data_IF_916789231938
#
_entry.id   IF_916789231938
#
_cell.length_a   1.000
_cell.length_b   1.000
_cell.length_c   1.000
_cell.angle_alpha   90.00
_cell.angle_beta   90.00
_cell.angle_gamma   90.00
#
_symmetry.space_group_name_H-M   'P 1'
#
loop_
_entity.id
_entity.type
_entity.pdbx_description
1 polymer ?
#
# COMPACT_ATOMS: atom_id res chain seq x y z
N UNK A 1 15.02 15.99 -19.44
CA UNK A 1 14.04 15.78 -19.69
C UNK A 1 14.24 14.04 -20.26
N UNK A 2 13.54 13.21 -19.20
CA UNK A 2 13.00 11.90 -19.20
C UNK A 2 12.13 11.81 -20.32
N UNK A 3 12.66 9.98 -21.20
CA UNK A 3 11.88 9.62 -21.88
C UNK A 3 11.78 8.02 -22.04
N UNK A 4 11.58 7.51 -23.02
CA UNK A 4 11.42 6.00 -23.02
C UNK A 4 12.56 5.22 -23.14
N UNK A 5 13.61 6.02 -23.48
CA UNK A 5 14.92 5.55 -23.68
C UNK A 5 16.13 5.89 -22.35
N UNK A 6 15.55 6.43 -21.31
CA UNK A 6 16.21 6.93 -20.40
C UNK A 6 16.37 5.62 -19.25
N UNK A 7 17.73 5.55 -18.67
CA UNK A 7 17.74 4.30 -17.93
C UNK A 7 16.94 4.06 -17.06
N UNK A 8 16.36 2.61 -16.08
CA UNK A 8 15.78 3.01 -15.35
C UNK A 8 16.06 3.11 -13.94
N UNK A 9 17.40 3.70 -13.27
CA UNK A 9 17.81 3.82 -12.69
C UNK A 9 17.60 5.53 -12.73
N UNK A 10 18.20 6.41 -13.67
CA UNK A 10 18.01 7.95 -13.74
C UNK A 10 16.50 8.10 -13.85
N UNK A 11 15.56 7.50 -14.73
CA UNK A 11 14.34 7.84 -14.30
C UNK A 11 13.67 7.69 -13.34
N UNK A 12 14.34 6.62 -12.18
CA UNK A 12 13.37 6.02 -11.37
C UNK A 12 14.08 7.51 -9.70
N UNK A 13 15.41 8.18 -9.86
CA UNK A 13 15.64 9.17 -9.03
C UNK A 13 15.26 10.11 -9.62
N UNK A 14 14.83 10.71 -11.05
CA UNK A 14 14.05 11.73 -11.39
C UNK A 14 13.17 11.81 -11.03
N UNK A 15 12.29 10.71 -11.42
CA UNK A 15 10.70 10.76 -10.63
C UNK A 15 10.36 11.03 -9.58
N UNK A 16 11.79 10.48 -8.32
CA UNK A 16 11.17 10.28 -7.07
C UNK A 16 11.80 11.56 -6.40
N UNK A 17 12.61 12.50 -7.08
CA UNK A 17 12.87 14.25 -6.79
C UNK A 17 11.80 14.96 -7.00
N UNK A 18 11.51 14.87 -8.33
CA UNK A 18 10.63 15.87 -9.04
C UNK A 18 9.07 15.82 -8.78
N UNK A 19 8.78 14.37 -8.32
CA UNK A 19 7.25 13.97 -7.79
C UNK A 19 6.89 14.87 -6.65
N UNK A 20 7.60 15.25 -5.20
CA UNK A 20 7.55 16.11 -4.33
C UNK A 20 7.52 17.32 -4.60
N UNK A 21 8.34 17.97 -6.04
CA UNK A 21 8.26 19.01 -6.50
C UNK A 21 7.09 19.17 -7.02
N UNK A 22 6.08 18.56 -7.59
CA UNK A 22 5.19 18.44 -8.22
C UNK A 22 3.57 18.49 -7.46
N UNK A 23 4.08 18.13 -6.51
CA UNK A 23 2.90 17.91 -5.35
C UNK A 23 3.08 18.70 -4.54
N UNK A 24 4.59 19.58 -4.35
CA UNK A 24 4.17 21.19 -3.51
C UNK A 24 3.84 22.21 -4.35
N UNK A 25 4.29 21.97 -5.78
CA UNK A 25 3.26 22.91 -6.72
C UNK A 25 2.35 23.26 -6.59
N UNK A 26 1.52 22.03 -6.86
CA UNK A 26 0.20 21.61 -6.41
C UNK A 26 -0.70 22.39 -5.53
N UNK A 27 0.14 22.17 -4.24
CA UNK A 27 -0.39 22.58 -3.03
C UNK A 27 -0.50 24.11 -3.35
N UNK A 28 1.19 25.10 -3.75
CA UNK A 28 0.75 26.03 -3.99
C UNK A 28 -0.40 26.71 -4.55
N UNK A 29 -0.67 26.15 -6.15
CA UNK A 29 -1.58 26.64 -6.76
C UNK A 29 -3.18 26.59 -6.32
N UNK A 30 -3.10 25.55 -5.23
CA UNK A 30 -4.57 25.52 -4.55
C UNK A 30 -4.66 27.25 -3.43
N UNK A 31 -2.88 27.86 -2.93
CA UNK A 31 -2.80 28.83 -2.35
C UNK A 31 -2.60 28.70 -1.06
N UNK A 32 -1.84 27.05 -0.91
CA UNK A 32 -1.23 26.90 -0.16
C UNK A 32 -1.66 26.04 1.20
N UNK A 33 -1.07 24.86 1.96
CA UNK A 33 -1.40 24.47 2.38
C UNK A 33 -3.11 24.09 3.40
N UNK A 34 -2.98 25.41 4.52
CA UNK A 34 -5.09 25.28 4.43
C UNK A 34 -5.70 25.46 3.62
N UNK A 35 -5.62 26.07 2.47
CA UNK A 35 -6.67 25.92 1.32
C UNK A 35 -6.93 24.83 0.80
N UNK A 36 -5.61 23.97 0.40
CA UNK A 36 -5.99 23.17 -0.32
C UNK A 36 -6.02 21.89 0.65
N UNK A 37 -6.07 21.62 2.46
CA UNK A 37 -6.75 21.09 2.91
C UNK A 37 -8.42 21.01 3.35
N UNK A 38 -8.92 22.52 3.12
CA UNK A 38 -10.10 22.84 2.86
C UNK A 38 -10.72 22.01 1.95
N UNK A 39 -10.06 22.61 0.82
CA UNK A 39 -10.91 21.68 -0.86
C UNK A 39 -10.56 20.27 -0.45
N UNK A 40 -9.47 19.85 0.11
CA UNK A 40 -9.89 18.15 0.58
C UNK A 40 -10.84 18.15 0.98
N UNK A 41 -10.96 18.55 1.97
CA UNK A 41 -12.22 18.22 3.07
C UNK A 41 -13.68 18.66 2.23
N UNK A 42 -13.87 19.47 1.61
CA UNK A 42 -14.68 19.44 0.54
C UNK A 42 -14.92 18.25 -0.13
N UNK A 43 -13.82 18.15 -0.97
CA UNK A 43 -14.19 17.10 -1.77
C UNK A 43 -14.42 15.39 -1.17
N UNK A 44 -13.68 15.20 -0.24
CA UNK A 44 -14.36 13.94 0.72
C UNK A 44 -15.41 13.97 0.98
N UNK A 45 -16.03 14.94 1.55
CA UNK A 45 -17.66 15.43 1.87
C UNK A 45 -18.35 14.99 0.78
N UNK A 46 -18.38 15.69 -0.17
CA UNK A 46 -18.99 16.03 -1.37
C UNK A 46 -19.00 14.21 -2.51
N UNK A 47 -17.96 13.50 -1.64
CA UNK A 47 -17.79 11.94 -1.98
C UNK A 47 -18.33 11.42 -1.62
N UNK A 48 -18.39 11.21 -0.28
CA UNK A 48 -19.92 10.42 0.84
C UNK A 48 -21.13 10.86 -0.01
N UNK A 49 -21.32 12.30 -0.21
CA UNK A 49 -22.63 12.94 -0.12
C UNK A 49 -23.01 12.01 -1.86
N UNK A 50 -22.05 12.06 -2.64
CA UNK A 50 -22.18 11.42 -4.15
C UNK A 50 -22.48 9.87 -3.93
N UNK A 51 -21.75 9.26 -3.32
CA UNK A 51 -21.34 8.03 -3.36
C UNK A 51 -20.87 7.74 -4.48
N UNK A 52 -19.77 8.57 -4.80
CA UNK A 52 -18.79 8.36 -6.27
C UNK A 52 -17.71 9.29 -6.10
N UNK A 53 -16.54 8.26 -6.39
CA UNK A 53 -15.03 9.10 -6.37
C UNK A 53 -14.87 9.68 -7.20
N UNK A 54 -14.24 11.34 -7.29
CA UNK A 54 -14.38 12.43 -7.33
C UNK A 54 -12.43 13.23 -7.01
N UNK A 55 -12.45 13.81 -8.11
CA UNK A 55 -10.74 14.31 -8.50
C UNK A 55 -11.19 16.01 -8.21
N UNK A 56 -9.95 16.56 -7.94
CA UNK A 56 -9.74 18.25 -8.03
C UNK A 56 -9.55 18.74 -9.42
N UNK A 57 -9.81 20.00 -9.62
CA UNK A 57 -8.93 20.43 -10.57
C UNK A 57 -7.63 20.12 -10.63
N UNK A 58 -7.35 19.82 -12.26
CA UNK A 58 -5.80 19.27 -12.30
C UNK A 58 -5.38 20.76 -12.59
N UNK A 59 -3.47 20.22 -11.85
CA UNK A 59 -2.44 21.66 -12.02
C UNK A 59 -1.44 21.00 -13.00
N UNK A 60 -1.17 21.53 -13.65
CA UNK A 60 0.05 21.65 -14.34
C UNK A 60 1.23 21.93 -13.80
N UNK A 61 2.57 21.29 -14.02
CA UNK A 61 4.03 21.45 -13.37
C UNK A 61 5.00 20.96 -14.55
N UNK A 62 6.03 22.52 -15.02
CA UNK A 62 6.95 21.33 -15.67
C UNK A 62 8.79 22.14 -14.75
N UNK A 63 8.86 20.64 -14.85
CA UNK A 63 10.30 21.16 -13.92
C UNK A 63 11.47 21.51 -14.42
N UNK A 64 12.37 22.36 -13.96
CA UNK A 64 13.69 22.54 -14.27
C UNK A 64 14.48 21.87 -15.59
N UNK A 65 14.26 20.50 -15.44
CA UNK A 65 14.94 19.66 -16.46
C UNK A 65 13.96 19.32 -17.63
N UNK A 66 12.92 20.28 -17.99
CA UNK A 66 11.67 20.47 -18.97
C UNK A 66 10.56 19.37 -18.91
N UNK A 67 10.86 18.05 -17.46
CA UNK A 67 9.56 17.17 -17.56
C UNK A 67 8.29 18.05 -17.16
N UNK A 68 7.23 17.53 -18.03
CA UNK A 68 6.13 17.56 -17.84
C UNK A 68 4.97 16.95 -16.63
N UNK A 69 4.73 17.33 -15.78
CA UNK A 69 3.65 16.64 -14.46
C UNK A 69 1.92 17.38 -14.67
N UNK A 70 1.32 16.39 -14.78
CA UNK A 70 -0.24 16.53 -14.28
C UNK A 70 -0.13 16.04 -12.79
N UNK A 71 -0.79 17.19 -12.21
CA UNK A 71 -1.26 16.85 -10.52
C UNK A 71 -2.72 17.60 -10.00
N UNK A 72 -3.27 16.36 -9.21
CA UNK A 72 -4.71 16.57 -9.26
C UNK A 72 -5.12 15.50 -7.53
N UNK A 73 -6.21 16.10 -6.70
CA UNK A 73 -6.30 15.39 -5.34
C UNK A 73 -7.51 14.50 -6.20
N UNK A 74 -7.30 13.28 -5.67
CA UNK A 74 -8.54 11.73 -5.79
C UNK A 74 -8.68 11.93 -5.07
N UNK A 75 -10.19 11.19 -4.63
CA UNK A 75 -10.97 11.05 -3.82
C UNK A 75 -11.84 9.35 -4.05
N UNK A 76 -11.42 8.38 -3.45
CA UNK A 76 -12.19 7.29 -3.44
C UNK A 76 -13.08 7.12 -2.67
N UNK A 77 -14.28 6.75 -2.97
CA UNK A 77 -15.23 6.14 -2.43
C UNK A 77 -15.18 4.75 -2.11
N UNK A 78 -15.64 4.22 -0.85
CA UNK A 78 -15.52 2.97 -0.40
C UNK A 78 -16.85 2.92 -0.16
N UNK A 79 -17.58 2.08 -1.22
CA UNK A 79 -19.20 1.71 -0.73
C UNK A 79 -19.51 0.77 0.67
N UNK A 80 -18.81 -0.25 0.95
CA UNK A 80 -18.80 -1.06 2.09
C UNK A 80 -19.19 -0.02 3.06
N UNK A 81 -18.66 0.87 3.57
CA UNK A 81 -18.21 1.23 4.51
C UNK A 81 -18.67 2.92 4.58
N UNK A 82 -19.02 3.16 3.71
CA UNK A 82 -19.72 5.47 3.05
C UNK A 82 -18.50 6.05 3.55
N UNK A 83 -17.23 5.29 3.42
CA UNK A 83 -16.14 6.48 3.69
C UNK A 83 -15.48 6.98 2.49
N UNK A 84 -14.27 7.74 2.44
CA UNK A 84 -13.42 8.19 1.40
C UNK A 84 -12.00 8.44 1.74
N UNK A 85 -11.16 8.61 1.26
CA UNK A 85 -10.21 8.72 1.37
C UNK A 85 -9.50 9.43 -0.09
N UNK A 86 -8.40 10.64 0.60
CA UNK A 86 -8.20 11.17 -0.36
C UNK A 86 -6.42 11.04 -0.46
N UNK A 87 -6.31 11.13 -1.96
CA UNK A 87 -4.54 11.02 -2.48
C UNK A 87 -3.99 12.13 -3.26
N UNK A 88 -2.61 12.48 -3.12
CA UNK A 88 -2.34 13.53 -4.30
C UNK A 88 -1.82 12.72 -5.28
N UNK A 89 -2.26 13.21 -6.53
CA UNK A 89 -1.62 12.02 -7.50
C UNK A 89 -0.85 12.74 -8.77
N UNK A 90 -0.10 12.37 -8.74
CA UNK A 90 0.81 13.10 -9.70
C UNK A 90 1.75 12.16 -11.06
N UNK A 91 1.60 12.62 -12.16
CA UNK A 91 1.73 11.35 -12.85
C UNK A 91 2.86 12.68 -14.07
N UNK A 92 3.97 12.19 -14.68
CA UNK A 92 4.87 12.66 -15.35
C UNK A 92 4.63 12.42 -16.66
N UNK A 93 4.53 12.84 -17.82
CA UNK A 93 3.90 12.73 -19.54
C UNK A 93 5.13 13.43 -20.09
N UNK A 94 4.93 12.84 -21.27
CA UNK A 94 5.90 13.46 -22.95
C UNK A 94 5.02 13.45 -24.15
N UNK A 95 4.98 13.85 -24.51
CA UNK A 95 4.40 13.96 -25.95
C UNK A 95 5.36 13.62 -27.35
N UNK A 96 4.57 12.54 -28.39
CA UNK A 96 5.62 12.60 -29.35
C UNK A 96 4.93 13.32 -30.42
N UNK A 97 5.32 12.80 -31.54
CA UNK A 97 4.55 13.75 -32.61
C UNK A 97 3.22 13.26 -33.07
N UNK A 98 2.70 11.86 -32.48
CA UNK A 98 1.70 11.22 -32.77
C UNK A 98 1.23 10.70 -32.11
N UNK A 99 2.07 11.04 -30.83
CA UNK A 99 1.34 10.29 -29.28
C UNK A 99 1.58 10.93 -28.28
N UNK A 100 1.26 10.33 -26.98
CA UNK A 100 1.50 10.71 -25.71
C UNK A 100 2.13 9.82 -25.07
N UNK A 101 3.19 9.23 -23.51
CA UNK A 101 3.09 8.86 -22.83
C UNK A 101 3.40 9.40 -21.76
N UNK A 102 3.22 8.00 -20.47
CA UNK A 102 3.43 8.45 -19.28
C UNK A 102 3.88 7.70 -18.40
N UNK A 103 4.81 8.22 -17.26
CA UNK A 103 5.32 7.69 -16.34
C UNK A 103 4.69 7.64 -14.78
N UNK A 104 4.17 6.73 -14.50
CA UNK A 104 2.96 6.50 -12.98
C UNK A 104 4.02 6.31 -11.94
N UNK A 105 4.29 6.45 -11.18
CA UNK A 105 4.99 6.40 -9.66
C UNK A 105 4.15 5.80 -8.81
N UNK A 106 4.14 4.37 -8.26
CA UNK A 106 3.37 3.83 -7.43
C UNK A 106 4.22 3.69 -6.13
N UNK A 107 3.80 3.98 -5.09
CA UNK A 107 3.97 4.05 -3.86
C UNK A 107 3.12 3.11 -2.91
N UNK A 108 4.15 2.35 -1.66
CA UNK A 108 3.32 1.63 -0.93
C UNK A 108 2.72 2.18 0.24
N UNK A 109 2.67 1.28 1.32
CA UNK A 109 1.92 1.85 2.44
C UNK A 109 2.94 3.12 3.56
N UNK A 110 3.92 2.98 3.31
CA UNK A 110 5.21 3.99 3.98
C UNK A 110 5.49 5.16 3.34
N UNK A 111 4.42 5.83 1.81
CA UNK A 111 4.61 6.53 1.55
C UNK A 111 6.16 6.62 0.63
N UNK A 112 6.98 5.16 0.65
CA UNK A 112 7.80 5.00 -0.60
C UNK A 112 7.49 4.92 -1.53
N UNK A 113 8.47 5.56 -2.77
CA UNK A 113 8.21 4.91 -4.28
C UNK A 113 8.55 3.30 -4.11
N UNK A 114 7.50 2.52 -4.63
CA UNK A 114 7.94 0.83 -5.14
C UNK A 114 7.75 0.42 -5.99
N UNK A 115 7.55 1.30 -7.44
CA UNK A 115 7.72 1.10 -8.65
C UNK A 115 7.05 2.23 -9.80
N UNK A 116 7.34 2.25 -10.43
CA UNK A 116 7.14 3.24 -11.87
C UNK A 116 6.72 2.15 -13.07
N UNK A 117 4.97 2.59 -13.44
CA UNK A 117 4.69 2.26 -14.65
C UNK A 117 4.76 3.41 -15.43
N UNK A 118 5.26 2.72 -16.92
CA UNK A 118 5.38 3.36 -17.79
C UNK A 118 4.33 3.15 -19.31
N UNK A 119 3.49 4.06 -19.69
CA UNK A 119 2.47 3.70 -20.29
C UNK A 119 3.02 4.49 -21.73
N UNK A 120 3.36 3.37 -22.66
CA UNK A 120 3.51 3.82 -23.97
C UNK A 120 3.11 4.51 -24.78
N UNK A 121 3.32 5.24 -25.50
CA UNK A 121 2.89 6.07 -26.84
C UNK A 121 1.58 4.93 -28.11
N UNK A 122 2.36 3.71 -28.17
CA UNK A 122 1.47 2.67 -28.94
C UNK A 122 0.32 2.47 -27.84
N UNK A 123 0.50 2.42 -26.29
CA UNK A 123 -0.73 1.98 -25.75
C UNK A 123 -1.46 3.15 -25.47
N UNK A 124 -1.41 4.78 -25.46
CA UNK A 124 -2.01 5.60 -25.73
C UNK A 124 -3.44 5.55 -27.44
N UNK A 125 -2.33 4.92 -28.28
CA UNK A 125 -3.49 5.03 -29.72
C UNK A 125 -4.35 3.74 -29.90
N UNK A 126 -3.87 3.18 -28.80
CA UNK A 126 -4.59 1.56 -29.03
C UNK A 126 -5.65 1.98 -27.80
N UNK A 127 -5.72 2.88 -26.36
CA UNK A 127 -6.47 2.88 -25.93
C UNK A 127 -7.56 4.00 -26.86
N UNK A 128 -7.23 4.89 -27.19
CA UNK A 128 -8.13 5.73 -27.84
C UNK A 128 -8.69 5.22 -29.15
N UNK A 129 -7.84 4.17 -29.81
CA UNK A 129 -9.05 3.47 -31.08
C UNK A 129 -10.25 2.63 -30.15
N UNK A 130 -10.27 2.14 -28.97
CA UNK A 130 -10.69 1.14 -28.32
C UNK A 130 -11.56 1.84 -27.49
N UNK A 131 -11.56 3.05 -26.85
CA UNK A 131 -12.41 3.52 -26.22
C UNK A 131 -13.43 4.60 -26.75
N UNK A 132 -13.03 4.80 -28.00
CA UNK A 132 -13.75 5.43 -29.29
C UNK A 132 -13.50 6.85 -29.34
N UNK A 133 -12.35 7.34 -28.46
CA UNK A 133 -11.82 8.91 -27.83
C UNK A 133 -11.35 9.49 -29.25
N UNK A 134 -11.77 10.22 -30.38
CA UNK A 134 -11.46 10.75 -31.01
C UNK A 134 -11.05 12.35 -30.16
N UNK A 135 -9.95 13.06 -30.45
CA UNK A 135 -9.45 14.75 -30.18
C UNK A 135 -8.11 14.43 -30.04
N UNK A 136 -8.32 15.38 -28.92
CA UNK A 136 -6.76 16.13 -28.24
C UNK A 136 -6.22 15.09 -27.34
N UNK A 137 -4.83 14.98 -27.55
CA UNK A 137 -4.24 14.24 -26.99
C UNK A 137 -3.71 14.40 -25.34
N UNK A 138 -4.43 15.80 -25.00
CA UNK A 138 -4.80 16.54 -23.68
C UNK A 138 -5.84 15.72 -23.10
N UNK A 139 -7.20 15.81 -23.38
CA UNK A 139 -8.12 15.01 -23.69
C UNK A 139 -8.13 13.72 -23.34
N UNK A 140 -7.42 13.32 -23.67
CA UNK A 140 -7.06 11.56 -23.70
C UNK A 140 -6.62 11.42 -23.03
N UNK A 141 -5.16 12.32 -22.55
CA UNK A 141 -4.35 12.01 -20.90
C UNK A 141 -5.23 12.10 -20.03
N UNK A 142 -6.26 13.60 -20.35
CA UNK A 142 -6.80 13.76 -18.74
C UNK A 142 -7.91 12.65 -18.40
N UNK A 143 -8.76 12.27 -19.28
CA UNK A 143 -9.82 11.02 -18.95
C UNK A 143 -8.74 9.68 -18.85
N UNK A 144 -7.82 8.95 -19.16
CA UNK A 144 -7.16 8.18 -18.66
C UNK A 144 -6.40 8.62 -17.32
N UNK A 145 -6.15 9.48 -16.72
CA UNK A 145 -5.39 9.86 -15.50
C UNK A 145 -6.15 9.88 -15.00
N UNK A 146 -7.65 10.71 -14.81
CA UNK A 146 -8.83 11.08 -13.75
C UNK A 146 -9.30 9.46 -13.21
N UNK A 147 -9.44 8.69 -14.51
CA UNK A 147 -9.97 7.04 -13.93
C UNK A 147 -8.72 6.32 -13.98
N UNK A 148 -7.87 6.35 -13.99
CA UNK A 148 -6.52 4.82 -13.82
C UNK A 148 -6.02 5.81 -12.38
N UNK A 149 -6.75 5.79 -11.26
CA UNK A 149 -5.77 6.47 -10.00
C UNK A 149 -5.66 4.98 -8.88
N UNK A 150 -5.70 3.82 -9.07
CA UNK A 150 -4.77 2.68 -8.99
C UNK A 150 -4.74 1.41 -9.78
N UNK A 151 -3.45 0.70 -9.40
CA UNK A 151 -3.49 -0.52 -10.58
C UNK A 151 -2.75 -1.22 -9.92
N UNK A 152 -2.66 -2.45 -10.21
CA UNK A 152 -2.19 -3.78 -9.65
C UNK A 152 -1.52 -4.34 -10.57
N UNK A 153 -0.04 -5.02 -10.16
CA UNK A 153 0.76 -5.49 -11.12
C UNK A 153 1.31 -6.68 -10.58
N UNK A 154 1.19 -7.93 -11.53
CA UNK A 154 1.69 -9.05 -11.38
C UNK A 154 2.52 -9.65 -12.47
N UNK A 155 3.80 -9.62 -11.77
CA UNK A 155 4.69 -10.49 -12.66
C UNK A 155 4.30 -11.60 -13.32
N UNK A 156 4.65 -12.35 -13.92
CA UNK A 156 4.61 -13.58 -14.84
C UNK A 156 5.92 -14.05 -14.62
N UNK A 157 6.13 -15.61 -15.21
CA UNK A 157 7.15 -16.32 -15.58
C UNK A 157 8.46 -15.49 -16.01
N UNK A 158 9.36 -15.48 -15.85
CA UNK A 158 11.09 -15.10 -16.86
C UNK A 158 10.76 -15.99 -17.64
N UNK A 159 10.60 -14.85 -19.04
CA UNK A 159 10.85 -15.89 -20.35
C UNK A 159 12.06 -16.73 -20.14
N UNK A 160 12.77 -17.57 -21.29
CA UNK A 160 13.74 -17.88 -21.87
C UNK A 160 14.83 -16.82 -21.88
N UNK A 161 14.93 -16.17 -22.20
CA UNK A 161 15.92 -14.44 -22.26
C UNK A 161 15.58 -13.93 -21.34
N UNK A 162 15.29 -14.14 -19.92
CA UNK A 162 15.25 -13.01 -18.66
C UNK A 162 14.51 -12.13 -18.93
N UNK A 163 13.12 -12.12 -19.36
CA UNK A 163 12.31 -11.07 -19.56
C UNK A 163 11.37 -11.06 -18.44
N UNK A 164 10.94 -10.71 -17.86
CA UNK A 164 10.25 -10.53 -16.71
C UNK A 164 8.72 -10.28 -17.13
N UNK A 165 7.83 -10.74 -17.74
CA UNK A 165 6.94 -10.22 -18.44
C UNK A 165 5.42 -10.13 -17.17
N UNK A 166 4.76 -8.79 -17.63
CA UNK A 166 3.83 -8.60 -16.41
C UNK A 166 2.51 -8.24 -16.81
N UNK A 167 1.24 -8.47 -16.35
CA UNK A 167 0.11 -8.15 -15.89
C UNK A 167 -0.39 -6.76 -15.54
N UNK A 168 -0.91 -5.97 -15.84
CA UNK A 168 -1.14 -4.87 -15.11
C UNK A 168 -3.03 -4.22 -14.99
N UNK A 169 -3.20 -3.97 -14.14
CA UNK A 169 -4.85 -3.93 -13.66
C UNK A 169 -5.58 -2.96 -13.40
N UNK A 170 -5.99 -1.92 -13.93
CA UNK A 170 -6.41 -0.68 -13.66
C UNK A 170 -7.33 -0.70 -12.84
N UNK A 171 -8.19 0.20 -11.81
CA UNK A 171 -9.41 0.68 -11.24
C UNK A 171 -10.54 0.28 -12.90
N UNK A 172 -9.94 1.02 -13.51
CA UNK A 172 -11.39 1.30 -14.79
C UNK A 172 -11.59 -0.11 -15.87
N UNK A 173 -10.96 -0.98 -15.33
CA UNK A 173 -11.05 -2.70 -16.31
C UNK A 173 -10.84 -2.83 -17.39
N UNK A 174 -9.29 -2.11 -17.67
CA UNK A 174 -8.49 -2.60 -18.77
C UNK A 174 -7.22 -3.21 -18.12
N UNK A 175 -6.83 -4.08 -18.85
CA UNK A 175 -5.82 -5.31 -18.76
C UNK A 175 -4.87 -5.05 -19.41
N UNK A 176 -3.81 -4.14 -18.84
CA UNK A 176 -1.61 -4.03 -19.66
C UNK A 176 -1.52 -5.16 -19.74
N UNK A 177 -0.52 -5.56 -20.66
CA UNK A 177 0.51 -6.51 -20.95
C UNK A 177 1.75 -5.85 -21.17
N UNK A 178 2.77 -5.99 -20.52
CA UNK A 178 3.78 -5.37 -20.43
C UNK A 178 5.46 -6.17 -19.97
N UNK A 179 6.40 -6.06 -19.76
CA UNK A 179 7.43 -6.13 -19.02
C UNK A 179 8.19 -5.30 -18.04
N UNK A 180 8.81 -5.90 -17.39
CA UNK A 180 9.96 -5.32 -16.54
C UNK A 180 11.09 -5.31 -17.14
N UNK A 181 11.42 -3.97 -16.69
CA UNK A 181 12.85 -3.66 -17.61
C UNK A 181 14.12 -3.85 -17.15
N UNK A 182 15.38 -4.04 -17.92
CA UNK A 182 16.61 -4.26 -16.95
C UNK A 182 17.02 -3.08 -15.85
N UNK A 183 17.53 -3.56 -14.63
CA UNK A 183 17.86 -3.15 -13.59
C UNK A 183 17.27 -3.33 -12.44
N UNK A 184 17.71 -2.76 -11.26
CA UNK A 184 17.66 -2.92 -9.74
C UNK A 184 15.95 -2.84 -9.49
N UNK A 185 15.58 -1.54 -9.96
CA UNK A 185 14.56 -1.01 -9.96
C UNK A 185 13.65 -1.33 -10.15
N UNK A 186 11.94 -1.30 -9.68
CA UNK A 186 11.04 -2.16 -10.10
C UNK A 186 10.43 -1.07 -11.16
N UNK A 187 10.44 -1.01 -12.65
CA UNK A 187 10.39 -0.40 -13.68
C UNK A 187 9.76 -0.67 -14.66
N UNK A 188 8.23 -1.05 -14.84
CA UNK A 188 7.81 -2.00 -15.86
C UNK A 188 6.57 -0.84 -17.12
N UNK A 189 7.06 -1.71 -18.58
CA UNK A 189 6.44 -0.98 -19.51
C UNK A 189 5.35 -1.71 -19.85
N UNK A 190 4.10 -1.01 -19.86
CA UNK A 190 3.10 -1.71 -20.45
C UNK A 190 2.83 -0.91 -21.89
N UNK A 191 3.03 -1.96 -23.02
CA UNK A 191 2.98 -1.67 -24.25
C UNK A 191 1.36 -2.01 -25.13
N UNK A 192 0.66 -2.67 -24.73
CA UNK A 192 -0.81 -2.54 -25.37
C UNK A 192 -1.68 -2.68 -23.95
N UNK A 193 -3.02 -2.73 -23.83
CA UNK A 193 -4.26 -2.89 -23.23
C UNK A 193 -4.81 -4.09 -24.20
N UNK A 194 -6.01 -4.42 -22.82
CA UNK A 194 -7.38 -5.55 -23.92
C UNK A 194 -8.26 -5.09 -22.59
N UNK A 195 -9.56 -5.47 -23.43
CA UNK A 195 -10.72 -5.37 -22.54
C UNK A 195 -10.82 -6.47 -22.04
N UNK A 196 -11.75 -6.42 -21.24
CA UNK A 196 -11.77 -7.89 -20.89
C UNK A 196 -12.65 -8.96 -21.58
N UNK A 197 -13.38 -8.48 -22.69
CA UNK A 197 -14.00 -8.96 -24.11
C UNK A 197 -13.01 -9.12 -24.79
N UNK A 198 -11.76 -9.07 -24.75
CA UNK A 198 -10.69 -9.16 -25.92
C UNK A 198 -9.79 -10.23 -25.11
N UNK A 199 -10.12 -10.38 -23.79
CA UNK A 199 -9.06 -11.85 -23.46
C UNK A 199 -9.19 -13.03 -24.02
N UNK A 200 -8.19 -13.84 -24.40
CA UNK A 200 -8.52 -15.27 -24.43
C UNK A 200 -8.57 -16.37 -23.15
N UNK A 201 -8.89 -17.16 -23.26
CA UNK A 201 -9.59 -17.58 -21.83
C UNK A 201 -8.48 -18.21 -20.93
N UNK A 202 -6.81 -18.43 -21.47
CA UNK A 202 -5.54 -18.62 -20.71
C UNK A 202 -5.60 -16.92 -20.33
N UNK A 203 -5.72 -15.81 -21.10
CA UNK A 203 -5.47 -14.64 -20.19
C UNK A 203 -6.61 -14.00 -19.17
N UNK A 204 -8.01 -14.38 -19.34
CA UNK A 204 -8.87 -14.19 -18.70
C UNK A 204 -8.19 -14.77 -17.39
N UNK A 205 -8.21 -16.37 -17.79
CA UNK A 205 -7.58 -16.49 -16.16
C UNK A 205 -6.79 -15.77 -15.04
N UNK A 206 -5.20 -15.44 -16.03
CA UNK A 206 -4.37 -14.86 -15.42
C UNK A 206 -4.79 -13.54 -14.58
N UNK A 207 -5.64 -12.82 -15.52
CA UNK A 207 -6.46 -11.75 -15.10
C UNK A 207 -7.31 -11.80 -13.82
N UNK A 208 -7.90 -12.56 -13.63
CA UNK A 208 -8.52 -12.99 -12.73
C UNK A 208 -7.38 -13.48 -11.62
N UNK A 209 -6.47 -13.73 -11.57
CA UNK A 209 -5.65 -13.66 -10.59
C UNK A 209 -5.07 -12.59 -10.16
N UNK A 210 -4.88 -11.56 -11.24
CA UNK A 210 -4.61 -9.51 -10.59
C UNK A 210 -6.00 -9.23 -10.17
N UNK A 211 -7.05 -9.85 -10.65
CA UNK A 211 -8.08 -8.93 -9.96
C UNK A 211 -8.24 -9.68 -8.07
N UNK A 212 -8.33 -10.58 -7.71
CA UNK A 212 -8.25 -11.35 -6.89
C UNK A 212 -6.88 -10.61 -5.61
N UNK A 213 -5.44 -10.46 -6.55
CA UNK A 213 -4.71 -9.69 -5.55
C UNK A 213 -4.73 -8.56 -5.25
N UNK A 214 -5.68 -7.47 -6.59
CA UNK A 214 -6.12 -6.36 -6.05
C UNK A 214 -7.16 -5.98 -4.59
N UNK A 215 -8.18 -7.28 -4.67
CA UNK A 215 -8.74 -7.57 -3.40
C UNK A 215 -7.90 -7.34 -2.22
N UNK A 216 -6.96 -8.27 -2.46
CA UNK A 216 -5.89 -8.51 -0.93
C UNK A 216 -4.88 -7.46 -0.91
N UNK A 217 -4.28 -7.23 -2.12
CA UNK A 217 -3.54 -6.20 -2.00
C UNK A 217 -3.88 -4.30 -2.11
N UNK A 218 -5.20 -4.50 -2.20
CA UNK A 218 -5.42 -3.11 -1.84
C UNK A 218 -5.31 -2.00 -1.09
N UNK A 219 -4.40 -0.79 -0.72
CA UNK A 219 -3.90 -0.32 0.47
C UNK A 219 -5.49 0.20 0.63
N UNK A 220 -6.01 -0.06 1.87
CA UNK A 220 -7.16 0.88 2.46
C UNK A 220 -6.53 1.50 3.68
N UNK A 221 -6.63 2.91 3.81
CA UNK A 221 -6.32 3.88 4.90
C UNK A 221 -6.84 3.20 6.04
N UNK A 222 -6.11 3.22 7.39
CA UNK A 222 -6.65 3.16 8.62
C UNK A 222 -7.67 3.54 8.95
N UNK A 223 -8.40 4.41 8.84
CA UNK A 223 -9.98 4.86 9.05
C UNK A 223 -10.78 4.11 8.14
N UNK A 224 -10.76 3.49 6.82
CA UNK A 224 -10.91 2.94 6.53
C UNK A 224 -11.52 1.61 6.69
N UNK A 225 -10.17 0.72 7.28
CA UNK A 225 -10.04 -0.71 7.88
C UNK A 225 -10.90 -0.81 9.01
N UNK A 226 -10.93 0.56 10.35
CA UNK A 226 -11.66 0.62 11.21
C UNK A 226 -13.12 0.66 10.78
N UNK A 227 -13.79 1.36 10.05
CA UNK A 227 -15.16 1.12 9.75
C UNK A 227 -15.05 -0.03 8.86
N UNK A 228 -14.63 -0.75 8.65
CA UNK A 228 -15.22 -1.76 7.90
C UNK A 228 -15.24 -3.21 9.35
N UNK A 229 -13.77 -3.05 10.28
CA UNK A 229 -14.24 -3.68 11.62
C UNK A 229 -15.12 -3.46 12.16
N UNK A 230 -15.56 -2.19 12.72
CA UNK A 230 -16.82 -2.31 13.01
C UNK A 230 -18.14 -2.62 12.72
N UNK A 231 -18.20 -2.83 11.17
CA UNK A 231 -19.20 -3.21 10.28
C UNK A 231 -19.48 -4.88 10.12
N UNK A 232 -18.29 -5.12 10.72
CA UNK A 232 -17.35 -6.83 11.03
C UNK A 232 -18.48 -7.65 11.89
N UNK A 233 -19.07 -8.44 11.79
CA UNK A 233 -20.02 -9.49 12.59
C UNK A 233 -18.93 -10.18 13.49
N UNK A 234 -17.86 -10.75 12.74
CA UNK A 234 -16.79 -11.52 13.34
C UNK A 234 -15.69 -11.33 12.34
N UNK A 235 -14.44 -10.36 13.07
CA UNK A 235 -13.06 -9.80 12.50
C UNK A 235 -12.26 -11.11 12.46
N UNK A 236 -12.03 -12.00 13.24
CA UNK A 236 -11.11 -13.57 13.08
C UNK A 236 -11.47 -13.34 11.88
N UNK A 237 -13.09 -14.21 11.69
CA UNK A 237 -13.60 -14.77 10.47
C UNK A 237 -12.43 -13.95 8.93
N UNK A 238 -13.10 -13.08 9.13
CA UNK A 238 -12.63 -11.88 7.74
C UNK A 238 -11.10 -11.99 7.70
N UNK A 239 -10.19 -11.71 9.22
CA UNK A 239 -9.22 -11.90 9.07
C UNK A 239 -8.45 -13.38 8.07
N UNK A 240 -9.15 -14.45 8.88
CA UNK A 240 -9.05 -15.81 8.68
C UNK A 240 -9.58 -16.36 6.75
N UNK A 241 -10.48 -15.74 6.24
CA UNK A 241 -10.54 -15.37 5.28
C UNK A 241 -9.94 -14.43 3.79
N UNK A 242 -9.23 -13.73 4.75
CA UNK A 242 -8.13 -12.60 3.97
C UNK A 242 -6.66 -13.87 3.54
N UNK A 243 -6.19 -14.09 4.27
CA UNK A 243 -5.17 -15.07 4.78
C UNK A 243 -5.40 -16.51 3.92
N UNK A 244 -6.89 -16.89 3.86
CA UNK A 244 -7.01 -18.16 2.89
C UNK A 244 -6.70 -17.80 1.39
N UNK A 245 -7.31 -16.56 1.13
CA UNK A 245 -6.82 -15.86 -0.08
C UNK A 245 -5.66 -15.74 -0.60
N UNK A 246 -4.97 -15.09 0.52
CA UNK A 246 -3.23 -14.68 0.40
C UNK A 246 -2.60 -16.18 -0.07
N UNK A 247 -2.91 -17.32 0.68
CA UNK A 247 -2.20 -18.97 0.55
C UNK A 247 -2.75 -19.30 -0.62
N UNK A 248 -4.28 -19.12 -0.83
CA UNK A 248 -4.64 -19.49 -2.24
C UNK A 248 -3.72 -18.86 -3.65
N UNK A 249 -3.44 -17.82 -3.72
CA UNK A 249 -2.74 -16.80 -4.60
C UNK A 249 -0.90 -16.90 -4.54
N UNK A 250 -0.34 -17.72 -3.63
CA UNK A 250 1.21 -18.21 -3.51
C UNK A 250 1.51 -16.81 -2.95
N UNK A 251 0.61 -16.24 -1.72
CA UNK A 251 1.36 -15.22 -0.93
C UNK A 251 2.26 -15.42 -0.07
N UNK A 252 3.49 -14.92 0.14
CA UNK A 252 3.98 -14.87 1.21
C UNK A 252 3.18 -13.78 2.56
N UNK A 253 2.92 -14.98 3.63
CA UNK A 253 1.77 -14.66 4.60
C UNK A 253 2.59 -14.50 6.04
N UNK A 254 3.27 -14.89 5.71
CA UNK A 254 4.35 -14.75 7.54
C UNK A 254 4.34 -13.80 7.93
N UNK A 255 4.45 -12.62 7.51
CA UNK A 255 4.22 -11.32 8.54
C UNK A 255 3.10 -11.56 8.98
N UNK A 256 1.67 -11.38 7.98
CA UNK A 256 0.80 -10.79 8.38
C UNK A 256 0.02 -12.35 9.51
N UNK A 257 0.13 -13.49 9.24
CA UNK A 257 -0.25 -14.59 9.97
C UNK A 257 0.71 -14.13 11.55
N UNK A 258 2.12 -13.97 11.64
CA UNK A 258 2.78 -13.43 12.93
C UNK A 258 1.69 -12.22 13.77
N UNK A 259 1.83 -11.28 12.46
CA UNK A 259 1.04 -10.02 13.73
C UNK A 259 -0.11 -10.27 13.94
N UNK A 260 -1.08 -11.14 13.62
CA UNK A 260 -2.35 -11.58 14.23
C UNK A 260 -2.23 -12.35 15.37
N UNK A 261 -1.22 -13.62 15.27
CA UNK A 261 -0.90 -14.63 16.43
C UNK A 261 -0.19 -13.50 17.55
N UNK A 262 0.28 -12.60 17.20
CA UNK A 262 0.93 -11.37 18.33
C UNK A 262 -0.03 -10.84 18.85
N UNK A 263 -0.85 -10.21 18.02
CA UNK A 263 -2.33 -9.96 18.96
C UNK A 263 -2.83 -10.32 19.45
N UNK A 264 -2.97 -11.62 19.40
CA UNK A 264 -4.06 -12.59 19.90
C UNK A 264 -3.28 -12.98 20.97
N UNK A 265 -1.69 -12.81 21.12
CA UNK A 265 -0.85 -14.12 22.40
C UNK A 265 -1.35 -12.46 23.47
N UNK A 266 -0.83 -10.98 22.60
CA UNK A 266 -0.90 -9.62 23.71
C UNK A 266 -2.46 -9.60 24.14
N UNK A 267 -3.47 -9.53 23.29
CA UNK A 267 -4.86 -9.79 23.87
C UNK A 267 -5.50 -10.70 24.82
N UNK A 268 -4.96 -11.97 24.93
CA UNK A 268 -4.83 -13.09 25.51
C UNK A 268 -3.56 -13.08 27.00
N UNK A 269 -2.76 -12.18 26.97
CA UNK A 269 -1.93 -12.01 27.94
C UNK A 269 -2.45 -10.61 29.14
N UNK A 270 -3.13 -10.14 28.54
CA UNK A 270 -3.31 -8.63 29.21
C UNK A 270 -5.03 -9.00 29.38
N UNK A 271 -5.99 -9.94 29.14
CA UNK A 271 -7.07 -10.81 29.67
C UNK A 271 -6.60 -11.42 30.95
N UNK A 272 -5.94 -12.37 30.55
CA UNK A 272 -5.34 -13.17 32.29
C UNK A 272 -4.62 -12.27 33.02
N UNK A 273 -4.32 -11.37 32.81
CA UNK A 273 -3.23 -10.17 33.90
C UNK A 273 -4.27 -9.51 34.33
N UNK A 274 -5.83 -9.93 34.11
CA UNK A 274 -7.17 -8.94 34.84
C UNK A 274 -7.10 -7.47 34.39
N UNK A 275 -6.40 -6.75 33.46
CA UNK A 275 -6.49 -5.65 32.99
C UNK A 275 -7.57 -5.46 31.68
N UNK A 276 -8.83 -6.09 32.00
CA UNK A 276 -9.60 -6.74 31.33
C UNK A 276 -10.38 -5.31 31.19
N UNK A 277 -10.69 -4.41 32.53
CA UNK A 277 -11.55 -2.97 32.46
C UNK A 277 -10.82 -1.89 31.74
N UNK A 278 -9.55 -1.98 31.12
CA UNK A 278 -8.97 -1.28 30.19
C UNK A 278 -9.28 -0.90 28.49
N UNK A 279 -10.55 -2.33 28.22
CA UNK A 279 -10.62 -2.82 26.86
C UNK A 279 -12.22 -2.01 26.93
N UNK A 280 -12.66 -0.36 26.54
CA UNK A 280 -13.13 -0.01 26.01
C UNK A 280 -12.25 0.30 24.27
N UNK A 281 -13.50 0.71 23.05
CA UNK A 281 -13.09 1.34 22.04
C UNK A 281 -12.46 2.41 22.61
N UNK A 282 -12.19 3.28 22.87
CA UNK A 282 -11.69 4.28 23.32
C UNK A 282 -10.65 4.74 24.20
N UNK A 283 -9.65 2.79 24.42
CA UNK A 283 -8.25 2.06 24.89
C UNK A 283 -7.13 2.29 23.02
N UNK A 284 -8.12 1.21 21.93
CA UNK A 284 -7.49 1.48 20.97
C UNK A 284 -7.36 2.54 19.97
N UNK A 285 -8.60 3.42 19.95
CA UNK A 285 -8.59 4.69 20.10
C UNK A 285 -7.88 5.56 20.80
N UNK A 286 -7.39 5.71 21.68
CA UNK A 286 -6.59 6.51 22.48
C UNK A 286 -5.05 6.06 22.37
N UNK A 287 -4.98 4.89 22.00
CA UNK A 287 -3.29 4.38 21.59
C UNK A 287 -2.69 4.81 19.56
N UNK A 288 -3.44 5.49 19.17
CA UNK A 288 -3.24 5.94 17.90
C UNK A 288 -1.90 5.95 17.41
N UNK A 289 -1.08 5.03 17.65
CA UNK A 289 0.01 4.93 16.82
C UNK A 289 1.22 3.75 16.75
N UNK A 290 0.75 2.22 17.41
CA UNK A 290 1.37 1.20 17.13
C UNK A 290 0.44 0.03 16.89
N UNK A 291 0.38 0.30 15.10
CA UNK A 291 -0.14 -0.43 14.14
C UNK A 291 0.14 -2.04 14.26
N UNK A 292 -0.74 -3.06 14.62
CA UNK A 292 -0.12 -4.26 14.12
C UNK A 292 1.33 -4.40 13.03
N UNK A 293 1.84 -3.60 12.16
CA UNK A 293 2.85 -3.39 11.45
C UNK A 293 4.13 -3.27 12.65
N UNK A 294 3.95 -2.28 13.79
CA UNK A 294 4.83 -1.56 14.35
C UNK A 294 5.27 -2.58 15.30
N UNK A 295 4.15 -3.58 15.80
CA UNK A 295 4.29 -4.52 16.95
C UNK A 295 4.99 -5.49 15.92
N UNK A 296 4.39 -5.95 14.60
CA UNK A 296 5.47 -6.95 13.84
C UNK A 296 6.52 -6.46 13.75
N UNK A 297 7.20 -5.35 13.13
CA UNK A 297 8.56 -4.88 13.22
C UNK A 297 9.23 -4.94 13.71
N UNK A 298 8.73 -4.37 15.77
CA UNK A 298 9.57 -4.62 16.86
C UNK A 298 9.56 -6.36 17.29
N UNK A 299 9.02 -7.33 16.51
CA UNK A 299 8.98 -8.72 16.99
C UNK A 299 10.34 -9.09 15.23
N UNK A 300 9.85 -8.68 14.71
CA UNK A 300 10.58 -9.61 13.03
C UNK A 300 12.39 -8.56 13.39
N UNK A 301 12.44 -7.47 14.42
CA UNK A 301 13.88 -7.23 14.34
C UNK A 301 14.41 -7.94 15.59
N UNK A 302 13.67 -8.86 15.74
CA UNK A 302 14.58 -10.03 17.12
C UNK A 302 14.29 -11.40 16.41
N UNK A 303 13.48 -11.47 14.78
CA UNK A 303 13.60 -12.62 14.28
C UNK A 303 14.29 -12.73 13.19
N UNK A 304 14.57 -11.54 12.29
CA UNK A 304 14.86 -11.28 10.75
C UNK A 304 16.91 -11.34 10.96
N UNK A 305 17.64 -11.47 11.90
CA UNK A 305 18.88 -11.98 11.96
C UNK A 305 18.28 -13.77 12.39
N UNK A 306 18.71 -14.44 11.29
CA UNK A 306 18.70 -15.96 11.15
C UNK A 306 19.76 -16.90 11.89
N UNK A 307 20.24 -15.81 13.40
CA UNK A 307 21.16 -16.16 14.16
C UNK A 307 20.12 -16.82 15.27
N UNK A 308 20.24 -18.14 15.66
CA UNK A 308 19.92 -19.36 16.56
C UNK A 308 20.04 -18.73 17.69
N UNK A 309 20.11 -17.22 18.02
CA UNK A 309 20.03 -16.58 19.73
C UNK A 309 19.65 -14.89 19.47
N UNK A 310 18.33 -14.76 19.18
CA UNK A 310 17.91 -13.12 19.82
C UNK A 310 18.24 -14.00 21.35
N UNK A 311 19.17 -12.70 21.68
CA UNK A 311 19.54 -12.89 23.19
C UNK A 311 18.36 -12.77 23.94
N UNK A 312 18.05 -13.36 25.66
CA UNK A 312 17.17 -13.45 25.98
C UNK A 312 16.99 -11.67 26.51
N UNK A 313 18.13 -11.19 26.70
CA UNK A 313 17.93 -9.51 27.22
C UNK A 313 17.22 -8.85 26.16
N UNK A 314 17.22 -8.94 24.85
CA UNK A 314 16.45 -8.63 23.67
C UNK A 314 15.18 -8.35 23.59
N UNK A 315 14.99 -9.69 23.61
CA UNK A 315 13.50 -10.33 23.91
C UNK A 315 12.72 -9.59 25.01
N UNK A 316 13.62 -9.28 26.14
CA UNK A 316 12.89 -8.51 27.32
C UNK A 316 12.94 -7.43 27.20
N UNK A 317 13.96 -7.01 26.40
CA UNK A 317 14.26 -5.28 26.42
C UNK A 317 12.82 -4.85 25.67
N UNK A 318 12.62 -5.18 24.26
CA UNK A 318 11.75 -5.40 23.29
C UNK A 318 9.99 -5.65 24.21
N UNK A 319 9.69 -6.41 25.09
CA UNK A 319 8.62 -7.21 25.75
C UNK A 319 8.48 -5.44 26.42
N UNK A 320 9.54 -5.22 27.24
CA UNK A 320 9.20 -3.56 28.26
C UNK A 320 9.31 -2.65 27.57
N UNK A 321 10.16 -2.19 26.10
CA UNK A 321 9.58 -1.29 25.51
C UNK A 321 7.85 -0.87 24.60
N UNK A 322 7.84 -1.76 24.47
CA UNK A 322 6.07 -2.49 24.42
C UNK A 322 5.27 -2.32 25.84
N UNK A 323 5.37 -2.63 26.56
CA UNK A 323 4.83 -2.63 28.10
C UNK A 323 5.01 -1.11 28.49
N UNK A 324 5.85 -0.36 27.79
CA UNK A 324 6.10 1.25 28.21
C UNK A 324 5.65 2.38 27.63
N UNK A 325 4.97 1.21 26.40
CA UNK A 325 4.59 2.32 25.21
C UNK A 325 3.30 1.86 25.35
N UNK A 326 2.29 0.78 26.13
CA UNK A 326 1.27 0.43 26.28
C UNK A 326 1.13 1.11 27.61
N UNK A 327 1.61 1.75 28.25
CA UNK A 327 1.93 2.68 29.62
C UNK A 327 1.37 1.91 30.74
N UNK A 328 1.77 0.57 30.24
CA UNK A 328 2.16 -0.69 32.08
C UNK A 328 2.76 -0.27 32.51
N UNK A 329 1.96 -0.13 33.90
CA UNK A 329 2.85 0.40 35.01
C UNK A 329 4.04 -1.18 35.20
N UNK A 330 5.02 -0.31 35.74
CA UNK A 330 6.76 -0.46 36.17
C UNK A 330 6.42 -2.51 36.75
N UNK A 331 5.13 -2.89 37.69
CA UNK A 331 5.47 -3.80 38.27
C UNK A 331 4.11 -5.22 37.16
N UNK A 332 3.23 -4.67 36.29
CA UNK A 332 2.63 -5.48 35.74
C UNK A 332 3.52 -5.75 34.19
N UNK A 333 4.79 -5.23 33.98
CA UNK A 333 5.09 -5.68 32.31
C UNK A 333 6.04 -6.61 32.52
N UNK A 334 5.99 -7.65 34.25
CA UNK A 334 7.00 -8.76 34.60
C UNK A 334 6.27 -9.82 33.83
N UNK A 335 4.61 -9.84 34.18
CA UNK A 335 3.88 -10.72 34.06
C UNK A 335 4.22 -10.40 32.33
N UNK A 336 3.95 -9.39 31.63
CA UNK A 336 3.41 -9.10 30.19
C UNK A 336 4.56 -10.00 29.42
N UNK A 337 5.70 -9.86 30.20
CA UNK A 337 7.19 -10.12 29.21
C UNK A 337 7.07 -11.93 29.72
N UNK A 338 6.80 -12.18 31.08
CA UNK A 338 7.09 -13.71 31.68
C UNK A 338 5.97 -14.88 30.07
N UNK A 339 4.57 -14.12 30.46
CA UNK A 339 3.98 -14.48 29.20
C UNK A 339 4.37 -14.84 27.88
N UNK A 340 4.54 -13.16 27.54
CA UNK A 340 5.11 -13.17 26.00
C UNK A 340 6.59 -14.91 25.88
N UNK A 341 7.24 -14.35 26.65
CA UNK A 341 8.21 -15.01 26.72
C UNK A 341 8.29 -16.87 26.16
N UNK A 342 6.99 -17.29 27.30
CA UNK A 342 6.14 -18.62 27.01
C UNK A 342 5.47 -19.00 25.93
N UNK A 343 4.71 -17.72 24.99
CA UNK A 343 3.41 -17.85 25.00
C UNK A 343 3.70 -17.87 22.68
N UNK A 344 4.59 -16.64 22.86
CA UNK A 344 5.46 -16.64 22.11
C UNK A 344 6.57 -17.07 21.29
N UNK A 345 7.67 -17.18 22.62
CA UNK A 345 8.78 -18.03 22.04
C UNK A 345 8.74 -19.13 22.52
N UNK A 346 7.86 -19.97 22.88
CA UNK A 346 8.11 -21.01 23.47
C UNK A 346 8.97 -21.54 24.72
N UNK A 347 9.31 -20.48 25.54
CA UNK A 347 10.37 -21.24 26.45
C UNK A 347 9.55 -21.93 27.30
N UNK A 348 10.21 -22.72 28.04
CA UNK A 348 9.56 -23.20 29.48
C UNK A 348 9.67 -22.66 30.49
N UNK A 349 8.20 -22.65 31.02
CA UNK A 349 8.42 -21.44 32.42
C UNK A 349 9.50 -21.39 33.28
N UNK A 350 10.42 -22.33 33.41
CA UNK A 350 11.26 -22.27 33.97
C UNK A 350 12.76 -21.30 33.39
N UNK A 351 12.85 -21.35 31.88
CA UNK A 351 13.83 -20.70 31.29
C UNK A 351 13.43 -19.11 31.22
N UNK A 352 11.56 -19.15 30.88
CA UNK A 352 11.47 -17.55 30.63
C UNK A 352 11.54 -17.11 32.37
N UNK A 353 11.30 -17.35 33.51
CA UNK A 353 11.52 -17.37 35.16
C UNK A 353 12.97 -16.74 35.02
N UNK A 354 13.63 -17.66 34.61
CA UNK A 354 15.25 -17.49 34.72
C UNK A 354 15.69 -16.13 34.12
N UNK A 355 15.36 -16.42 32.52
CA UNK A 355 15.64 -15.19 32.21
C UNK A 355 15.44 -13.70 32.66
N UNK A 356 13.67 -13.81 33.20
CA UNK A 356 13.32 -12.68 33.56
C UNK A 356 14.18 -12.70 34.94
N UNK A 357 15.08 -13.29 35.72
CA UNK A 357 15.69 -13.06 36.91
C UNK A 357 17.41 -12.56 36.74
N UNK A 358 17.84 -13.20 35.86
CA UNK A 358 19.24 -12.71 35.71
C UNK A 358 18.97 -11.19 34.44
N UNK A 359 18.20 -10.81 33.97
CA UNK A 359 18.27 -9.48 33.62
C UNK A 359 17.95 -8.02 34.79
N UNK A 360 17.16 -8.26 35.97
CA UNK A 360 16.81 -7.74 36.85
C UNK A 360 18.11 -7.78 38.71
N UNK A 361 19.01 -8.57 38.31
CA UNK A 361 20.24 -7.85 39.38
C UNK A 361 21.20 -6.80 38.80
#
# INVERSE_FOLDING_TARGET
MINLNTPSDELWNTLSEEHEKAKYWMIKQFGGEKRYEAMRDKLLSRCVYKQCSLTSDVVYYTSRSGNRWICFENVTFYPDTFASNSMPTCFCFYETASSLGIFMPGFNAQSEMNCVLIITPHFFQRYAERMGIEGDKMQLLLKFVTSSCSYTISPLDTDDNGLEKIVVRTSNDWTGHGIRRSGDKNVYEVRTILTDAQLSKAQTARTERVRNLREVMEYEPEEIVQRKLACCANPIQAFNDKMDKMHALGLDTFRQENGLNYSLIISTTFMKMGIATLFDIEFWERYHKVSHEAIGYLLDLCIEDGRNSVSINELVSTARQIAARLGIKNFAWREFAHILLVDSFKLSDSEATDAMKRLFQ
#
